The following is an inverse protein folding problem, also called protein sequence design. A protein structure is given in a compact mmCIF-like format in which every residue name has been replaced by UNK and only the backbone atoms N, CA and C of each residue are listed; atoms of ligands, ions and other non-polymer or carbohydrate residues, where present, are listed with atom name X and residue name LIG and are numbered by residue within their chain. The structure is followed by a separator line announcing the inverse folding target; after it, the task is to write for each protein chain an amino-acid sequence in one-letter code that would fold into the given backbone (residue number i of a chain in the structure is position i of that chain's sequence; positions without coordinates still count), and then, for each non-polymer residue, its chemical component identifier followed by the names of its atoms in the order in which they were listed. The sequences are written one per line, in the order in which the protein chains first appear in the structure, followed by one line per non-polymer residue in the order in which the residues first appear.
data_IF_347197822534
#
_entry.id   IF_347197822534
#
_cell.length_a   1.000
_cell.length_b   1.000
_cell.length_c   1.000
_cell.angle_alpha   90.00
_cell.angle_beta   90.00
_cell.angle_gamma   90.00
#
_symmetry.space_group_name_H-M   'P 1'
#
loop_
_entity.id
_entity.type
_entity.pdbx_description
1 polymer ?
#
# COMPACT_ATOMS: atom_id res chain seq x y z
N UNK A 1 -21.02 -8.27 14.79
CA UNK A 1 -19.67 -7.68 15.23
C UNK A 1 -20.29 -5.77 14.13
N UNK A 2 -19.74 -4.47 14.91
CA UNK A 2 -19.31 -3.71 14.92
C UNK A 2 -18.50 -3.05 14.11
N UNK A 3 -17.82 -3.43 12.93
CA UNK A 3 -15.65 -3.85 12.93
C UNK A 3 -15.46 -2.67 12.32
N UNK A 4 -14.27 -2.50 12.49
CA UNK A 4 -13.13 -1.60 11.72
C UNK A 4 -12.01 -2.16 11.38
N UNK A 5 -11.23 -1.66 10.64
CA UNK A 5 -9.98 -2.05 10.12
C UNK A 5 -8.89 -0.76 9.71
N UNK A 6 -7.65 -1.08 9.81
CA UNK A 6 -7.05 0.14 9.29
C UNK A 6 -7.06 0.28 7.68
N UNK A 7 -6.93 2.16 7.44
CA UNK A 7 -7.27 2.48 6.55
C UNK A 7 -6.06 2.56 5.93
N UNK A 8 -5.74 1.39 4.63
CA UNK A 8 -4.46 1.60 3.84
C UNK A 8 -5.09 0.80 2.53
N UNK A 9 -4.46 1.86 1.14
CA UNK A 9 -4.76 1.19 -0.20
C UNK A 9 -6.74 0.82 -0.11
N UNK A 10 -6.55 -0.45 -1.13
CA UNK A 10 -8.17 -0.35 -1.62
C UNK A 10 -9.02 -0.82 -0.37
N UNK A 11 -9.31 0.08 0.49
CA UNK A 11 -10.44 -0.09 1.56
C UNK A 11 -11.46 -1.12 1.06
N UNK A 12 -11.72 -0.68 -0.12
CA UNK A 12 -13.35 -1.55 -0.60
C UNK A 12 -12.66 -3.48 -0.73
N UNK A 13 -11.69 -3.52 -0.63
CA UNK A 13 -11.36 -5.36 -0.23
C UNK A 13 -11.51 -5.89 1.05
N UNK A 14 -11.12 -4.62 2.45
CA UNK A 14 -11.37 -5.32 3.49
C UNK A 14 -13.03 -5.47 4.05
N UNK A 15 -13.44 -3.96 3.63
CA UNK A 15 -15.02 -3.84 3.94
C UNK A 15 -15.93 -5.05 3.02
N UNK A 16 -15.20 -5.34 2.28
CA UNK A 16 -16.09 -6.12 0.98
C UNK A 16 -16.10 -7.95 2.25
N UNK A 17 -15.03 -8.17 2.51
CA UNK A 17 -15.30 -9.45 3.25
C UNK A 17 -15.92 -9.28 4.44
N UNK A 18 -16.17 -8.50 5.13
CA UNK A 18 -16.41 -8.23 6.27
C UNK A 18 -17.87 -8.04 6.53
N UNK A 19 -18.40 -7.40 5.25
CA UNK A 19 -19.86 -7.38 4.78
C UNK A 19 -20.32 -8.20 4.64
N UNK A 20 -19.87 -9.40 3.54
CA UNK A 20 -19.87 -10.48 3.08
C UNK A 20 -20.31 -11.96 4.36
N UNK A 21 -19.51 -11.35 5.11
CA UNK A 21 -19.77 -12.14 6.97
C UNK A 21 -21.02 -11.76 7.29
N UNK A 22 -21.45 -10.69 7.50
CA UNK A 22 -22.49 -10.49 7.74
C UNK A 22 -22.29 -9.14 8.92
N UNK A 23 -21.22 -8.62 8.91
CA UNK A 23 -20.69 -7.89 10.32
C UNK A 23 -21.14 -6.26 9.45
N UNK A 24 -21.61 -4.93 10.44
CA UNK A 24 -21.82 -3.78 10.71
C UNK A 24 -20.50 -3.66 9.76
N UNK A 25 -19.62 -2.57 8.71
CA UNK A 25 -18.63 -2.55 8.76
C UNK A 25 -18.34 -1.29 8.83
N UNK A 26 -17.65 -0.79 9.49
CA UNK A 26 -17.46 0.70 9.76
C UNK A 26 -16.09 1.16 8.98
N UNK A 27 -16.06 1.80 8.16
CA UNK A 27 -14.90 2.33 7.17
C UNK A 27 -14.35 3.51 7.97
N UNK A 28 -13.06 3.80 8.72
CA UNK A 28 -12.31 4.62 9.05
C UNK A 28 -12.37 5.57 8.00
N UNK A 29 -12.18 6.90 8.79
CA UNK A 29 -11.86 8.56 7.46
C UNK A 29 -10.61 7.94 6.92
N UNK A 30 -10.22 8.35 5.95
CA UNK A 30 -9.27 8.82 5.11
C UNK A 30 -8.59 9.26 5.84
N UNK A 31 -7.08 9.31 6.25
CA UNK A 31 -6.48 9.38 7.20
C UNK A 31 -6.11 11.01 7.09
N UNK A 32 -5.90 11.76 7.91
CA UNK A 32 -6.22 13.57 7.81
C UNK A 32 -4.87 14.14 9.09
N UNK A 33 -4.95 15.43 9.29
CA UNK A 33 -3.81 16.47 9.87
C UNK A 33 -4.68 15.29 11.33
N UNK A 34 -5.82 15.57 11.56
CA UNK A 34 -6.76 14.96 12.63
C UNK A 34 -6.41 13.64 13.06
N UNK A 35 -6.01 12.54 12.58
CA UNK A 35 -5.66 11.07 12.60
C UNK A 35 -4.32 11.45 12.48
N UNK A 36 -3.47 12.28 12.05
CA UNK A 36 -2.08 12.41 12.84
C UNK A 36 -1.92 12.65 14.01
N UNK A 37 -2.23 13.67 13.78
CA UNK A 37 -2.11 14.19 15.50
C UNK A 37 -2.79 13.50 16.49
N UNK A 38 -4.06 13.16 16.78
CA UNK A 38 -4.30 11.92 17.52
C UNK A 38 -3.49 10.83 17.57
N UNK A 39 -2.51 10.34 16.51
CA UNK A 39 -1.74 9.15 16.38
C UNK A 39 -0.44 9.91 17.44
N UNK A 40 0.33 11.26 17.36
CA UNK A 40 1.25 11.96 17.88
C UNK A 40 0.97 11.56 19.15
N UNK A 41 -0.14 12.28 19.81
CA UNK A 41 -0.86 12.63 21.13
C UNK A 41 -0.47 11.20 21.98
N UNK A 42 -0.84 10.05 21.49
CA UNK A 42 -1.00 8.94 22.19
C UNK A 42 -0.34 8.17 21.71
N UNK A 43 0.82 7.89 21.12
CA UNK A 43 1.78 6.89 20.95
C UNK A 43 3.36 7.55 21.32
N UNK A 44 4.12 6.24 21.27
CA UNK A 44 5.32 6.55 22.01
C UNK A 44 6.22 7.40 21.08
N UNK A 45 6.90 8.41 21.48
CA UNK A 45 7.69 9.37 20.33
C UNK A 45 8.57 8.60 19.11
N UNK A 46 8.90 7.62 19.62
CA UNK A 46 10.23 7.19 18.73
C UNK A 46 9.62 5.43 17.78
N UNK A 47 7.80 5.52 18.36
CA UNK A 47 7.12 5.16 17.16
C UNK A 47 7.35 5.39 15.91
N UNK A 48 7.04 4.63 14.77
CA UNK A 48 7.56 4.86 12.86
C UNK A 48 6.18 5.52 13.08
N UNK A 49 5.93 6.17 12.03
CA UNK A 49 5.22 7.13 11.28
C UNK A 49 3.94 6.29 11.09
N UNK A 50 3.64 5.14 10.37
CA UNK A 50 2.68 4.28 9.99
C UNK A 50 2.32 3.88 11.65
N UNK A 51 2.65 3.44 12.67
CA UNK A 51 2.40 3.01 13.91
C UNK A 51 1.18 4.23 14.53
N UNK A 52 1.39 5.91 14.41
CA UNK A 52 0.85 6.63 14.47
C UNK A 52 -0.07 6.94 14.07
N UNK A 53 -0.08 6.99 12.71
CA UNK A 53 -1.45 6.55 11.59
C UNK A 53 -2.48 5.90 12.35
N UNK A 54 -2.28 4.83 12.31
CA UNK A 54 -2.46 3.53 12.16
C UNK A 54 -3.99 3.59 13.50
N UNK A 55 -2.98 4.27 14.89
CA UNK A 55 -3.91 4.29 16.21
C UNK A 55 -4.62 5.53 16.05
N UNK A 56 -4.30 6.45 15.15
CA UNK A 56 -5.20 7.89 15.01
C UNK A 56 -6.44 7.37 14.35
N UNK A 57 -6.08 6.23 13.44
CA UNK A 57 -7.04 5.86 12.82
C UNK A 57 -8.40 4.75 13.55
N UNK A 58 -7.56 4.21 14.50
CA UNK A 58 -8.24 3.32 14.89
C UNK A 58 -9.29 4.25 16.49
N UNK A 59 -8.71 5.24 16.70
CA UNK A 59 -9.41 6.32 17.60
C UNK A 59 -10.46 6.64 16.72
N UNK A 60 -10.20 7.22 15.57
CA UNK A 60 -11.44 7.65 14.84
C UNK A 60 -12.73 6.98 14.73
N UNK A 61 -12.05 5.29 14.22
CA UNK A 61 -13.01 4.46 14.35
C UNK A 61 -13.94 4.17 15.59
N UNK A 62 -12.91 3.94 16.40
CA UNK A 62 -13.60 3.91 17.95
C UNK A 62 -15.09 5.40 18.28
N UNK A 63 -14.33 6.47 17.74
CA UNK A 63 -15.11 7.28 17.98
C UNK A 63 -16.88 7.56 16.97
N UNK A 64 -16.16 6.54 16.54
CA UNK A 64 -17.76 6.46 15.61
C UNK A 64 -18.83 5.21 16.21
N UNK A 65 -18.09 4.62 17.01
CA UNK A 65 -18.88 3.72 18.31
C UNK A 65 -18.89 1.94 17.65
N UNK A 66 -17.26 2.06 16.83
CA UNK A 66 -16.71 0.21 16.30
C UNK A 66 -16.84 -0.47 17.67
N UNK A 67 -17.01 -1.60 17.88
CA UNK A 67 -16.64 -2.79 19.15
C UNK A 67 -15.68 -3.32 19.22
N UNK A 68 -15.32 -3.72 17.39
CA UNK A 68 -14.45 -4.69 17.09
C UNK A 68 -13.35 -4.06 16.18
N UNK A 69 -11.77 -4.21 16.10
CA UNK A 69 -11.03 -3.63 15.33
C UNK A 69 -10.64 -5.22 14.62
N UNK A 70 -10.62 -5.54 13.33
CA UNK A 70 -9.63 -6.03 12.67
C UNK A 70 -8.19 -5.67 11.81
N UNK A 71 -7.26 -6.62 12.63
CA UNK A 71 -5.99 -5.56 11.65
C UNK A 71 -4.66 -6.99 11.73
N UNK A 72 -4.39 -6.67 10.52
CA UNK A 72 -2.97 -7.70 10.40
C UNK A 72 -2.11 -7.25 11.47
N UNK A 73 -1.18 -8.26 12.12
CA UNK A 73 0.08 -8.51 12.94
C UNK A 73 1.08 -8.40 11.81
N UNK A 74 2.71 -8.92 11.88
CA UNK A 74 3.64 -8.44 11.82
C UNK A 74 4.49 -10.05 12.02
N UNK A 75 5.10 -9.68 11.00
CA UNK A 75 6.18 -11.28 11.04
C UNK A 75 7.64 -10.72 10.98
N UNK A 76 8.77 -11.22 11.51
CA UNK A 76 10.19 -11.07 11.61
C UNK A 76 10.44 -10.06 12.82
N UNK A 77 11.53 -9.08 12.67
CA UNK A 77 12.17 -8.42 13.63
C UNK A 77 11.73 -6.84 13.74
N UNK A 78 10.86 -6.96 12.98
CA UNK A 78 10.51 -5.57 13.05
C UNK A 78 9.34 -5.09 13.92
N UNK A 79 8.85 -3.90 14.28
CA UNK A 79 8.10 -3.71 15.71
C UNK A 79 6.36 -3.34 14.84
N UNK A 80 6.21 -3.71 13.69
CA UNK A 80 4.95 -3.70 13.08
C UNK A 80 4.51 -5.57 13.71
N UNK A 81 5.54 -6.14 14.26
CA UNK A 81 4.99 -7.08 14.88
C UNK A 81 4.25 -7.01 16.27
N UNK A 82 4.31 -5.94 17.10
CA UNK A 82 3.39 -5.44 18.20
C UNK A 82 2.74 -4.32 17.93
N UNK A 83 2.48 -4.02 17.31
CA UNK A 83 1.48 -2.84 16.20
C UNK A 83 0.20 -2.84 17.09
N UNK A 84 -0.47 -4.00 17.23
CA UNK A 84 -1.78 -4.34 17.46
C UNK A 84 -1.83 -4.38 18.69
N UNK A 85 -0.78 -5.53 19.63
CA UNK A 85 -0.95 -5.23 21.31
C UNK A 85 -0.74 -4.39 21.65
N UNK A 86 0.06 -3.10 21.03
CA UNK A 86 0.45 -1.96 21.98
C UNK A 86 -1.38 -1.38 21.74
N UNK A 87 -1.50 -0.94 20.39
CA UNK A 87 -3.02 -0.17 19.64
C UNK A 87 -3.30 -0.66 20.62
N UNK A 88 -4.02 -1.55 21.17
CA UNK A 88 -5.00 -2.75 22.22
C UNK A 88 -4.98 -1.67 23.33
N UNK A 89 -3.51 -2.27 24.03
CA UNK A 89 -3.53 -0.99 25.24
C UNK A 89 -3.56 0.32 25.49
N UNK A 90 -3.21 1.18 24.50
CA UNK A 90 -3.24 2.67 24.11
C UNK A 90 -5.00 2.81 23.76
N UNK A 91 -5.78 1.82 23.22
CA UNK A 91 -7.12 2.05 23.10
C UNK A 91 -8.32 2.05 24.73
N UNK A 92 -7.56 0.92 25.30
CA UNK A 92 -8.08 0.40 26.32
C UNK A 92 -7.87 1.07 27.75
N UNK A 93 -6.46 1.96 27.31
CA UNK A 93 -6.51 3.10 28.75
C UNK A 93 -6.97 4.23 28.03
N UNK A 94 -7.62 4.54 27.24
CA UNK A 94 -8.16 5.76 26.78
C UNK A 94 -9.74 5.64 27.01
N UNK A 95 -10.20 4.44 27.76
CA UNK A 95 -11.98 3.89 27.57
C UNK A 95 -12.14 3.10 26.64
N UNK A 96 -11.74 2.74 25.98
CA UNK A 96 -12.29 2.07 24.71
C UNK A 96 -12.36 0.73 24.51
N UNK A 97 -13.77 0.36 24.96
CA UNK A 97 -14.15 -0.89 25.47
C UNK A 97 -14.59 -1.75 23.95
N UNK A 98 -13.22 -2.18 23.04
CA UNK A 98 -13.14 -2.39 21.91
C UNK A 98 -11.88 -3.78 21.86
N UNK A 99 -12.74 -5.13 21.16
CA UNK A 99 -12.05 -5.76 21.01
C UNK A 99 -10.78 -5.68 19.43
N UNK A 100 -9.53 -6.05 19.94
CA UNK A 100 -8.64 -6.08 18.98
C UNK A 100 -8.60 -7.48 18.23
N UNK A 101 -8.45 -7.42 16.86
CA UNK A 101 -8.78 -9.03 16.42
C UNK A 101 -7.16 -9.04 15.62
N UNK A 102 -6.39 -9.75 16.10
CA UNK A 102 -4.49 -9.38 15.22
C UNK A 102 -4.65 -10.81 14.48
N UNK A 103 -4.52 -10.59 13.41
CA UNK A 103 -3.93 -11.89 12.51
C UNK A 103 -2.44 -11.91 12.08
N UNK A 104 -2.04 -12.47 12.86
CA UNK A 104 -0.62 -12.93 12.36
C UNK A 104 0.05 -13.81 11.73
N UNK A 105 0.43 -13.97 11.40
CA UNK A 105 1.24 -15.27 10.49
C UNK A 105 0.58 -16.80 11.11
N UNK A 106 -0.17 -17.40 10.27
CA UNK A 106 -0.38 -18.48 10.62
C UNK A 106 0.82 -19.51 10.84
N UNK A 107 2.06 -19.49 10.69
CA UNK A 107 3.24 -20.23 11.15
C UNK A 107 3.55 -20.05 12.29
N UNK A 108 3.15 -18.75 12.80
CA UNK A 108 3.30 -18.06 14.37
C UNK A 108 2.45 -19.26 15.32
N UNK A 109 1.54 -18.99 15.33
CA UNK A 109 0.49 -19.55 16.03
C UNK A 109 -1.07 -19.69 15.60
N UNK A 110 -0.91 -21.16 14.62
CA UNK A 110 -2.11 -21.66 14.43
C UNK A 110 -3.34 -22.05 14.86
N UNK A 111 -3.33 -22.24 16.21
CA UNK A 111 -4.22 -22.34 17.40
C UNK A 111 -5.11 -20.84 17.08
N UNK A 112 -3.98 -19.66 17.38
CA UNK A 112 -4.74 -18.61 17.73
C UNK A 112 -4.88 -17.75 16.51
N UNK A 113 -4.57 -18.29 15.50
CA UNK A 113 -5.08 -17.78 13.82
C UNK A 113 -6.53 -18.11 13.61
N UNK A 114 -6.90 -19.65 14.06
CA UNK A 114 -7.79 -20.19 13.56
C UNK A 114 -9.35 -19.40 14.95
N UNK A 115 -8.65 -19.55 15.83
CA UNK A 115 -9.26 -18.80 16.86
C UNK A 115 -9.83 -17.34 16.91
N UNK A 116 -8.93 -16.54 15.67
CA UNK A 116 -9.34 -15.17 15.08
C UNK A 116 -10.35 -15.79 13.78
N UNK A 117 -9.69 -16.51 12.79
CA UNK A 117 -10.92 -16.90 12.33
C UNK A 117 -12.16 -17.14 12.21
N UNK A 118 -12.54 -18.20 13.33
CA UNK A 118 -13.90 -18.56 14.12
C UNK A 118 -14.88 -17.21 14.50
N UNK A 119 -14.27 -15.92 15.29
CA UNK A 119 -14.02 -15.08 15.75
C UNK A 119 -14.82 -13.91 14.72
N UNK A 120 -13.77 -13.99 13.46
CA UNK A 120 -14.71 -13.02 12.39
C UNK A 120 -15.16 -13.77 11.47
N UNK A 121 -15.51 -15.04 11.07
CA UNK A 121 -16.50 -15.67 10.56
C UNK A 121 -18.13 -15.78 11.52
N UNK A 122 -17.99 -15.51 12.92
CA UNK A 122 -19.12 -15.37 13.53
C UNK A 122 -19.80 -17.01 13.15
N UNK A 123 -21.22 -17.02 13.12
CA UNK A 123 -22.45 -18.01 13.11
C UNK A 123 -22.38 -18.37 11.46
N UNK A 124 -21.73 -17.66 10.44
CA UNK A 124 -21.55 -18.48 9.43
C UNK A 124 -20.66 -19.51 9.37
N UNK A 125 -20.93 -20.63 7.66
CA UNK A 125 -20.88 -21.90 7.95
C UNK A 125 -19.09 -21.85 7.38
N UNK A 126 -18.19 -22.55 6.98
CA UNK A 126 -17.15 -22.59 7.25
C UNK A 126 -16.89 -22.50 5.00
N UNK A 127 -18.24 -23.02 4.33
CA UNK A 127 -18.26 -22.65 3.32
C UNK A 127 -18.44 -21.05 2.89
N UNK A 128 -19.39 -20.84 3.38
CA UNK A 128 -20.06 -19.22 3.23
C UNK A 128 -18.31 -18.32 3.30
N UNK A 129 -17.70 -18.77 4.61
CA UNK A 129 -15.94 -17.90 4.39
C UNK A 129 -15.29 -18.30 3.35
N UNK A 130 -14.98 -19.89 2.96
CA UNK A 130 -14.46 -20.23 1.97
C UNK A 130 -14.93 -19.03 0.57
N UNK A 131 -16.15 -19.10 0.21
CA UNK A 131 -16.82 -18.06 -0.35
C UNK A 131 -16.65 -17.25 -1.01
N UNK A 132 -16.66 -16.25 0.28
CA UNK A 132 -16.45 -14.79 0.83
C UNK A 132 -14.69 -14.36 0.49
N UNK A 133 -13.87 -14.97 1.34
CA UNK A 133 -12.38 -15.37 0.73
C UNK A 133 -12.34 -15.52 -0.64
N UNK A 134 -12.78 -16.27 -1.76
CA UNK A 134 -12.36 -16.30 -2.91
C UNK A 134 -13.53 -15.14 -3.85
N UNK A 135 -14.28 -14.45 -2.90
CA UNK A 135 -14.67 -13.65 -4.05
C UNK A 135 -14.20 -12.32 -3.89
N UNK A 136 -13.27 -12.07 -2.53
CA UNK A 136 -12.54 -10.97 -1.81
C UNK A 136 -11.10 -11.45 -2.67
N UNK A 137 -10.77 -11.97 -2.89
CA UNK A 137 -9.27 -12.32 -3.65
C UNK A 137 -9.52 -11.74 -4.99
N UNK A 138 -10.34 -12.60 -5.62
CA UNK A 138 -11.05 -12.39 -6.83
C UNK A 138 -11.14 -10.68 -7.33
N UNK A 139 -11.78 -10.43 -6.23
CA UNK A 139 -12.12 -8.61 -6.41
C UNK A 139 -10.91 -7.96 -6.66
N UNK A 140 -10.07 -8.62 -5.59
CA UNK A 140 -8.60 -7.64 -5.26
C UNK A 140 -7.76 -7.88 -6.56
N UNK A 141 -7.64 -8.90 -7.15
CA UNK A 141 -6.90 -9.05 -8.65
C UNK A 141 -7.44 -8.24 -9.42
N UNK A 142 -8.75 -7.66 -9.81
CA UNK A 142 -9.37 -7.28 -10.91
C UNK A 142 -9.36 -5.83 -10.40
N UNK A 143 -9.24 -5.18 -9.42
CA UNK A 143 -9.30 -3.54 -8.78
C UNK A 143 -8.17 -3.65 -8.70
N UNK A 144 -6.73 -4.36 -8.75
CA UNK A 144 -5.51 -3.39 -9.05
C UNK A 144 -4.70 -3.66 -10.05
N UNK A 145 -5.51 -4.33 -10.57
CA UNK A 145 -4.86 -3.91 -12.61
C UNK A 145 -5.46 -2.60 -12.77
N UNK A 146 -7.17 -2.19 -12.51
CA UNK A 146 -7.13 -0.89 -12.72
C UNK A 146 -6.63 0.15 -12.14
N UNK A 147 -5.83 0.30 -10.93
CA UNK A 147 -5.32 0.35 -10.18
C UNK A 147 -4.02 1.38 -10.77
N UNK A 148 -3.07 0.25 -11.34
CA UNK A 148 -2.21 0.10 -12.70
C UNK A 148 -2.31 0.66 -13.41
N UNK A 149 -3.23 0.44 -14.06
CA UNK A 149 -3.74 1.49 -15.19
C UNK A 149 -3.78 2.43 -15.22
N UNK A 150 -4.91 3.40 -14.43
CA UNK A 150 -4.77 4.13 -13.89
C UNK A 150 -3.66 5.19 -13.52
N UNK A 151 -2.92 4.65 -13.01
CA UNK A 151 -1.60 5.31 -12.95
C UNK A 151 -0.52 5.07 -14.02
N UNK A 152 -0.73 4.39 -15.37
CA UNK A 152 -0.04 4.26 -16.54
C UNK A 152 -0.42 5.32 -17.23
N UNK A 153 -2.04 5.66 -17.24
CA UNK A 153 -2.57 6.31 -18.42
C UNK A 153 -2.38 7.85 -17.76
N UNK A 154 -2.62 8.12 -16.66
CA UNK A 154 -2.52 9.32 -15.75
C UNK A 154 -2.15 10.37 -16.35
N UNK A 155 -0.40 10.31 -16.72
CA UNK A 155 0.68 10.78 -17.41
C UNK A 155 0.24 11.93 -18.86
N UNK A 156 -0.76 10.77 -19.54
CA UNK A 156 -1.12 11.05 -20.87
C UNK A 156 -2.46 12.03 -20.83
N UNK A 157 -3.32 12.13 -20.09
CA UNK A 157 -4.64 12.24 -20.52
C UNK A 157 -5.15 13.80 -20.58
N UNK A 158 -5.93 13.88 -21.54
CA UNK A 158 -5.87 15.36 -22.53
C UNK A 158 -6.40 16.57 -21.57
N UNK A 159 -7.56 15.72 -20.50
CA UNK A 159 -8.18 16.65 -19.51
C UNK A 159 -7.41 16.55 -18.41
N UNK A 160 -7.43 17.34 -17.60
CA UNK A 160 -6.52 17.19 -16.38
C UNK A 160 -7.70 16.44 -15.60
N UNK A 161 -7.51 15.38 -14.35
CA UNK A 161 -8.43 14.83 -13.30
C UNK A 161 -9.31 13.86 -13.63
N UNK A 162 -9.07 12.94 -15.19
CA UNK A 162 -9.84 12.57 -16.03
C UNK A 162 -9.65 11.09 -14.93
N UNK A 163 -8.34 10.81 -15.14
CA UNK A 163 -7.96 9.73 -15.32
C UNK A 163 -8.26 9.02 -12.81
N UNK A 164 -8.12 10.48 -12.27
CA UNK A 164 -8.61 10.47 -10.86
C UNK A 164 -10.11 10.36 -10.97
N UNK A 165 -11.20 10.73 -11.70
CA UNK A 165 -12.79 10.27 -11.56
C UNK A 165 -13.04 9.41 -12.08
N UNK A 166 -11.89 8.90 -13.14
CA UNK A 166 -12.44 7.47 -13.58
C UNK A 166 -12.01 6.59 -12.04
N UNK A 167 -11.15 6.81 -11.45
CA UNK A 167 -10.84 5.86 -10.21
C UNK A 167 -11.86 6.28 -9.56
N UNK A 168 -12.14 6.94 -9.12
CA UNK A 168 -13.39 7.26 -7.88
C UNK A 168 -14.80 5.94 -8.62
N UNK A 169 -14.78 6.31 -9.84
CA UNK A 169 -16.28 5.88 -10.31
C UNK A 169 -15.54 3.76 -10.27
N UNK A 170 -14.71 3.24 -10.64
CA UNK A 170 -13.86 2.41 -10.54
C UNK A 170 -13.82 1.73 -9.49
N UNK A 171 -13.81 2.45 -8.28
CA UNK A 171 -14.24 2.03 -6.85
C UNK A 171 -15.40 2.16 -6.50
N UNK A 172 -16.00 2.75 -6.61
CA UNK A 172 -17.91 2.47 -6.77
C UNK A 172 -18.15 1.26 -7.14
N UNK A 173 -17.82 1.25 -8.16
CA UNK A 173 -18.66 0.12 -9.12
C UNK A 173 -18.00 -1.35 -8.36
N UNK A 174 -16.82 -1.65 -8.40
CA UNK A 174 -15.91 -2.19 -7.33
C UNK A 174 -17.22 -2.46 -6.10
N UNK A 175 -17.15 -1.54 -4.64
CA UNK A 175 -17.76 -1.72 -4.40
C UNK A 175 -19.35 -1.83 -3.93
N UNK A 176 -20.03 -1.41 -5.57
CA UNK A 176 -21.21 -2.12 -5.22
C UNK A 176 -21.25 -3.54 -5.75
N UNK A 177 -20.18 -4.66 -6.06
CA UNK A 177 -20.18 -5.73 -6.36
C UNK A 177 -20.32 -6.34 -4.80
N UNK A 178 -21.56 -7.80 -4.70
CA UNK A 178 -21.41 -8.46 -3.91
C UNK A 178 -21.51 -10.35 -4.33
N UNK A 179 -21.69 -10.41 -5.95
CA UNK A 179 -21.61 -11.68 -6.74
C UNK A 179 -20.45 -11.36 -7.27
N UNK A 180 -20.35 -12.83 -8.37
CA UNK A 180 -19.55 -13.00 -9.84
C UNK A 180 -19.97 -12.56 -10.77
N UNK A 181 -20.94 -12.51 -10.67
CA UNK A 181 -22.00 -11.63 -11.74
C UNK A 181 -21.92 -10.39 -11.88
N UNK A 182 -22.22 -9.39 -10.82
CA UNK A 182 -21.89 -8.27 -10.79
C UNK A 182 -20.23 -7.54 -10.52
N UNK A 183 -19.41 -8.51 -10.13
CA UNK A 183 -17.88 -8.20 -10.07
C UNK A 183 -17.49 -8.18 -11.51
N UNK A 184 -18.37 -9.63 -12.63
CA UNK A 184 -18.04 -9.31 -14.00
C UNK A 184 -18.09 -8.05 -15.01
N UNK A 185 -19.24 -7.71 -14.36
CA UNK A 185 -20.12 -6.10 -14.40
C UNK A 185 -19.18 -4.74 -14.19
N UNK A 186 -18.87 -5.24 -12.59
CA UNK A 186 -18.06 -3.87 -12.64
C UNK A 186 -16.73 -3.66 -13.05
N UNK A 187 -15.89 -4.83 -13.61
CA UNK A 187 -14.65 -5.02 -14.28
C UNK A 187 -15.07 -4.46 -15.74
N UNK A 188 -16.77 -4.59 -16.66
CA UNK A 188 -16.81 -4.76 -17.93
C UNK A 188 -16.91 -3.27 -17.82
N UNK A 189 -17.42 -2.42 -16.96
CA UNK A 189 -17.57 -1.22 -17.02
C UNK A 189 -16.29 0.24 -16.73
N UNK A 190 -15.53 -0.88 -15.83
CA UNK A 190 -14.28 -0.44 -15.75
C UNK A 190 -13.68 -0.14 -16.93
N UNK A 191 -13.56 -1.14 -17.55
CA UNK A 191 -12.98 -0.96 -18.98
C UNK A 191 -13.44 -0.02 -19.53
N UNK A 192 -14.92 0.03 -19.50
CA UNK A 192 -15.76 0.79 -20.21
C UNK A 192 -15.26 2.44 -19.99
N UNK A 193 -15.00 2.93 -18.74
CA UNK A 193 -14.76 3.96 -17.89
C UNK A 193 -13.34 4.53 -18.67
N UNK A 194 -12.15 3.87 -18.57
CA UNK A 194 -10.95 3.66 -18.92
C UNK A 194 -10.79 4.07 -20.51
N UNK A 195 -11.31 3.18 -21.30
CA UNK A 195 -11.36 3.60 -22.72
C UNK A 195 -12.12 4.88 -23.03
N UNK A 196 -12.85 5.21 -22.63
CA UNK A 196 -13.44 6.47 -22.89
C UNK A 196 -12.51 8.14 -22.42
N UNK A 197 -11.59 7.70 -21.66
CA UNK A 197 -10.26 8.62 -21.16
C UNK A 197 -9.52 8.86 -22.83
N UNK A 198 -9.45 9.82 -23.18
CA UNK A 198 -8.89 10.91 -24.24
C UNK A 198 -6.93 10.98 -23.98
N UNK A 199 -6.44 10.21 -24.48
CA UNK A 199 -4.82 10.44 -24.12
C UNK A 199 -4.13 10.44 -25.00
N UNK A 200 -3.24 12.08 -24.94
CA UNK A 200 -2.23 12.26 -26.00
C UNK A 200 -1.55 11.29 -26.45
N UNK A 201 -1.39 11.35 -27.35
CA UNK A 201 -0.10 10.09 -28.10
C UNK A 201 1.35 10.73 -27.80
N UNK A 202 2.09 9.86 -26.72
CA UNK A 202 3.35 10.29 -26.60
C UNK A 202 4.37 9.02 -26.83
N UNK A 203 5.42 9.73 -27.39
CA UNK A 203 6.07 8.02 -27.98
C UNK A 203 7.01 7.51 -26.78
N UNK A 204 7.13 6.23 -27.23
CA UNK A 204 7.55 5.35 -25.82
C UNK A 204 8.81 6.04 -25.45
N UNK A 205 10.03 5.99 -26.36
CA UNK A 205 11.26 6.68 -25.90
C UNK A 205 10.82 8.26 -24.89
N UNK A 206 9.62 8.82 -25.05
CA UNK A 206 9.83 10.16 -24.02
C UNK A 206 9.10 9.86 -23.05
N UNK A 207 8.70 8.29 -22.44
CA UNK A 207 7.50 8.07 -21.66
C UNK A 207 8.54 8.26 -20.31
N UNK A 208 8.34 8.75 -18.82
CA UNK A 208 9.41 8.51 -17.88
C UNK A 208 9.09 7.78 -16.78
N UNK A 209 9.31 6.28 -17.08
CA UNK A 209 8.92 6.08 -15.69
C UNK A 209 9.72 5.57 -14.27
N UNK A 210 9.02 5.17 -13.47
CA UNK A 210 9.18 5.88 -11.49
C UNK A 210 8.76 4.74 -10.85
N UNK A 211 9.56 4.20 -10.58
CA UNK A 211 9.15 3.24 -9.36
C UNK A 211 9.28 3.62 -7.74
N UNK A 212 8.22 3.26 -7.39
CA UNK A 212 8.28 3.65 -5.95
C UNK A 212 8.35 2.20 -4.92
N UNK A 213 9.17 2.61 -3.89
CA UNK A 213 9.74 1.78 -3.27
C UNK A 213 9.92 2.16 -1.68
N UNK A 214 9.67 1.21 -0.73
CA UNK A 214 9.37 1.61 0.52
C UNK A 214 8.82 1.17 1.39
N UNK A 215 8.33 1.42 2.72
CA UNK A 215 7.60 0.96 3.70
C UNK A 215 6.06 0.42 2.98
N UNK A 216 6.12 -0.63 3.86
CA UNK A 216 4.50 -0.92 2.75
C UNK A 216 3.06 0.34 2.94
N UNK A 217 3.34 0.71 4.06
CA UNK A 217 1.78 1.47 4.69
C UNK A 217 2.21 3.30 4.21
N UNK A 218 3.63 3.23 4.10
CA UNK A 218 3.82 4.79 3.24
C UNK A 218 3.88 4.34 1.80
N UNK A 219 3.92 3.29 1.28
CA UNK A 219 4.01 3.34 -0.14
C UNK A 219 2.62 3.37 -0.22
N UNK A 220 1.64 2.13 -0.02
CA UNK A 220 0.50 2.29 -0.04
C UNK A 220 -0.90 3.10 -0.40
N UNK A 221 -0.70 3.99 0.94
CA UNK A 221 -1.36 4.83 1.38
C UNK A 221 -1.03 6.56 1.09
N UNK A 222 -1.48 6.85 0.20
CA UNK A 222 -1.39 8.36 -0.83
C UNK A 222 -2.01 9.56 0.41
N UNK A 223 -2.69 9.15 1.15
CA UNK A 223 -3.32 10.25 1.91
C UNK A 223 -2.05 10.65 2.71
N UNK A 224 -0.75 9.94 3.18
CA UNK A 224 0.42 10.33 4.15
C UNK A 224 1.88 10.48 3.30
N UNK A 225 1.73 10.59 2.20
CA UNK A 225 2.91 9.99 1.39
C UNK A 225 2.73 11.83 0.35
N UNK A 226 1.98 12.29 0.74
CA UNK A 226 1.87 13.83 -0.09
C UNK A 226 1.03 13.66 -1.40
N UNK A 227 0.52 12.74 -1.67
CA UNK A 227 -0.05 11.75 -2.93
C UNK A 227 0.91 12.23 -3.77
N UNK A 228 2.03 11.41 -3.91
CA UNK A 228 3.19 10.98 -4.82
C UNK A 228 3.03 10.25 -5.76
N UNK A 229 1.71 9.60 -6.45
CA UNK A 229 1.77 8.94 -7.40
C UNK A 229 0.69 9.72 -8.29
N UNK A 230 -0.35 10.93 -7.59
CA UNK A 230 -0.85 11.42 -8.12
C UNK A 230 -0.12 12.82 -8.73
N UNK A 231 1.19 12.97 -7.94
CA UNK A 231 1.94 14.27 -8.15
C UNK A 231 3.15 14.16 -9.23
N UNK A 232 3.46 12.77 -9.68
CA UNK A 232 4.03 11.98 -10.37
C UNK A 232 3.63 12.02 -11.85
N UNK A 233 2.15 11.28 -11.91
CA UNK A 233 1.55 11.56 -12.88
C UNK A 233 1.21 13.10 -13.22
N UNK A 234 1.13 13.76 -12.73
CA UNK A 234 1.01 15.50 -12.86
C UNK A 234 2.08 16.34 -13.66
N UNK A 235 3.54 15.27 -12.94
CA UNK A 235 4.86 15.33 -13.91
C UNK A 235 4.97 14.67 -15.05
N UNK A 236 3.72 13.91 -15.43
CA UNK A 236 4.08 13.47 -16.78
C UNK A 236 4.67 11.90 -17.10
N UNK A 237 4.66 11.27 -15.57
CA UNK A 237 5.80 10.43 -15.19
C UNK A 237 4.67 9.18 -14.91
N UNK A 238 4.80 7.94 -15.53
CA UNK A 238 3.73 6.54 -15.17
C UNK A 238 4.78 6.07 -13.87
N UNK A 239 3.76 5.70 -13.07
CA UNK A 239 4.24 5.00 -11.65
C UNK A 239 4.15 4.23 -11.74
N UNK A 240 4.62 3.05 -10.86
CA UNK A 240 4.60 1.55 -10.48
C UNK A 240 5.09 1.89 -8.96
N UNK A 241 3.95 1.15 -8.09
CA UNK A 241 4.59 0.94 -6.43
C UNK A 241 5.48 -0.57 -6.24
N UNK A 242 5.98 -0.79 -4.98
CA UNK A 242 6.75 -2.04 -5.11
C UNK A 242 5.73 -3.00 -4.52
N UNK A 243 4.58 -2.26 -3.74
CA UNK A 243 4.04 -2.96 -3.03
C UNK A 243 2.30 -2.69 -3.27
N UNK A 244 1.63 -3.62 -4.13
CA UNK A 244 0.27 -3.48 -4.08
C UNK A 244 -0.59 -5.39 -3.22
N UNK A 245 -1.48 -4.87 -2.79
CA UNK A 245 -2.76 -5.88 -1.53
C UNK A 245 -2.46 -6.43 -2.54
N UNK A 246 -2.85 -7.32 -3.71
CA UNK A 246 -3.27 -8.29 -4.76
C UNK A 246 -1.75 -9.37 -4.55
N UNK A 247 -0.80 -8.36 -4.67
CA UNK A 247 0.66 -8.97 -4.70
C UNK A 247 1.28 -9.34 -3.10
N UNK A 248 0.71 -9.03 -2.11
CA UNK A 248 1.19 -9.29 -0.72
C UNK A 248 0.38 -10.38 -0.65
N UNK A 249 -0.95 -10.31 -0.75
CA UNK A 249 -1.41 -11.31 -0.43
C UNK A 249 -0.92 -12.95 -0.71
N UNK A 250 -0.89 -13.33 -2.54
CA UNK A 250 -0.02 -13.77 -3.22
C UNK A 250 1.01 -14.38 -2.46
N UNK A 251 1.82 -13.68 -2.17
CA UNK A 251 3.40 -13.85 -1.17
C UNK A 251 3.49 -14.37 0.43
N UNK A 252 2.26 -13.75 0.69
CA UNK A 252 2.54 -14.06 2.27
C UNK A 252 1.10 -14.89 2.53
N UNK A 253 0.19 -14.91 1.89
CA UNK A 253 -1.03 -15.92 1.81
C UNK A 253 -1.27 -17.28 1.52
N UNK A 254 -0.48 -17.24 -0.10
CA UNK A 254 -0.75 -18.73 -0.65
C UNK A 254 0.41 -19.56 -0.31
N UNK A 255 -0.28 -20.89 -0.73
CA UNK A 255 0.10 -22.14 -0.08
C UNK A 255 1.67 -21.92 -0.75
N UNK A 256 3.37 -22.07 -0.32
CA UNK A 256 4.36 -22.66 -1.00
C UNK A 256 4.40 -22.81 -2.48
N UNK A 257 3.77 -24.15 -2.62
CA UNK A 257 4.11 -24.61 -4.09
C UNK A 257 3.05 -23.63 -5.01
N UNK A 258 2.63 -22.71 -4.97
CA UNK A 258 1.82 -21.58 -5.80
C UNK A 258 2.80 -20.25 -5.29
N UNK A 259 3.90 -20.58 -4.80
CA UNK A 259 4.15 -19.05 -4.24
C UNK A 259 5.70 -18.54 -5.47
N UNK A 260 5.63 -18.93 -6.65
CA UNK A 260 6.17 -18.55 -8.01
C UNK A 260 5.85 -17.05 -8.37
N UNK A 261 6.40 -16.22 -7.63
CA UNK A 261 5.58 -14.75 -7.42
C UNK A 261 6.82 -13.95 -7.58
N UNK A 262 6.84 -12.77 -8.26
CA UNK A 262 7.02 -12.02 -8.66
C UNK A 262 8.23 -11.18 -7.27
N UNK A 263 7.55 -11.09 -6.10
CA UNK A 263 8.48 -10.77 -4.84
C UNK A 263 9.67 -12.01 -4.61
N UNK A 264 9.18 -13.23 -4.83
CA UNK A 264 10.34 -14.20 -5.11
C UNK A 264 11.97 -13.63 -5.71
N UNK A 265 11.25 -13.48 -6.78
CA UNK A 265 12.78 -12.64 -7.98
C UNK A 265 13.15 -11.85 -7.44
N UNK A 266 12.40 -10.34 -6.49
CA UNK A 266 12.73 -9.66 -5.89
C UNK A 266 13.49 -9.60 -5.01
N UNK A 267 13.53 -10.75 -4.18
CA UNK A 267 14.14 -11.31 -2.97
C UNK A 267 15.36 -11.59 -2.81
N UNK A 268 15.69 -12.81 -4.55
CA UNK A 268 16.50 -12.85 -4.39
C UNK A 268 17.80 -11.91 -5.20
N UNK A 269 17.15 -10.60 -6.28
CA UNK A 269 17.89 -9.71 -6.31
C UNK A 269 18.31 -8.70 -5.24
N UNK A 270 17.52 -8.69 -4.15
CA UNK A 270 17.81 -7.73 -2.83
C UNK A 270 18.95 -8.62 -1.50
N UNK A 271 19.02 -10.13 -1.90
CA UNK A 271 19.70 -10.69 -1.32
C UNK A 271 21.56 -10.32 -1.33
N UNK A 272 22.29 -9.47 -2.27
CA UNK A 272 23.36 -9.07 -2.58
C UNK A 272 23.61 -8.18 -1.49
N UNK A 273 22.68 -7.64 -1.26
CA UNK A 273 22.80 -6.63 -0.24
C UNK A 273 22.25 -6.24 1.26
N UNK A 274 21.11 -7.04 1.57
CA UNK A 274 20.33 -7.37 2.82
C UNK A 274 20.09 -8.79 2.67
N UNK A 275 20.89 -9.79 3.39
CA UNK A 275 20.83 -11.05 3.82
C UNK A 275 19.78 -11.88 3.61
N UNK A 276 19.68 -11.12 5.21
CA UNK A 276 19.01 -11.74 5.94
C UNK A 276 17.64 -10.81 6.15
N UNK A 277 16.10 -11.62 6.08
CA UNK A 277 14.74 -10.23 6.52
C UNK A 277 14.92 -9.75 7.70
N UNK A 278 15.13 -8.65 7.74
CA UNK A 278 15.00 -7.28 9.19
C UNK A 278 13.74 -6.62 8.81
N UNK A 279 12.44 -7.46 8.08
CA UNK A 279 11.18 -6.91 8.29
C UNK A 279 11.06 -5.22 7.41
N UNK A 280 10.00 -4.81 7.92
CA UNK A 280 9.74 -3.53 7.29
C UNK A 280 9.81 -3.74 5.86
N UNK A 281 9.92 -4.35 4.93
CA UNK A 281 9.89 -4.51 3.17
C UNK A 281 11.99 -4.06 3.28
N UNK A 282 12.58 -4.33 3.97
CA UNK A 282 14.01 -3.87 3.99
C UNK A 282 14.92 -4.34 2.55
N UNK A 283 14.70 -5.63 2.47
CA UNK A 283 15.13 -6.24 1.14
C UNK A 283 14.22 -6.36 0.58
N UNK A 284 12.64 -6.21 0.35
CA UNK A 284 12.24 -6.07 -0.90
C UNK A 284 12.43 -4.25 -1.61
N UNK A 285 12.52 -3.54 -1.01
CA UNK A 285 12.95 -2.00 -1.56
C UNK A 285 14.15 -2.53 -2.17
N UNK A 286 15.52 -3.15 -1.66
CA UNK A 286 16.42 -3.20 -2.36
C UNK A 286 16.46 -3.79 -3.81
N UNK A 287 15.99 -5.02 -3.62
CA UNK A 287 15.59 -5.93 -4.51
C UNK A 287 14.67 -5.21 -5.27
N UNK A 288 13.55 -4.57 -5.39
CA UNK A 288 12.61 -3.74 -6.42
C UNK A 288 13.19 -2.93 -7.19
N UNK A 289 14.59 -1.69 -6.48
CA UNK A 289 15.15 -0.84 -7.10
C UNK A 289 15.76 -1.32 -8.26
N UNK A 290 16.55 -2.57 -8.22
CA UNK A 290 17.04 -3.61 -9.93
C UNK A 290 16.03 -3.88 -10.21
N UNK A 291 15.04 -4.69 -9.69
CA UNK A 291 14.02 -4.75 -10.53
C UNK A 291 13.37 -3.92 -11.40
N UNK A 292 12.89 -2.67 -11.03
CA UNK A 292 12.89 -1.83 -11.99
C UNK A 292 13.95 -1.18 -12.63
N UNK A 293 14.91 -1.28 -12.49
CA UNK A 293 16.24 -0.93 -13.32
C UNK A 293 16.22 -2.47 -14.65
N UNK A 294 16.13 -3.06 -14.00
CA UNK A 294 16.00 -4.34 -15.21
C UNK A 294 14.80 -4.61 -16.12
N UNK A 295 13.70 -4.24 -15.38
CA UNK A 295 12.21 -3.41 -16.21
C UNK A 295 12.01 -2.13 -16.96
N UNK A 296 13.48 -1.71 -17.09
CA UNK A 296 13.61 -0.68 -17.75
C UNK A 296 12.59 0.97 -17.16
N UNK A 297 13.08 1.02 -15.94
CA UNK A 297 12.28 2.23 -15.37
C UNK A 297 13.52 3.58 -15.26
N UNK A 298 13.34 4.42 -15.42
CA UNK A 298 14.38 5.23 -15.75
C UNK A 298 14.01 6.06 -13.92
N UNK A 299 14.06 5.91 -13.00
CA UNK A 299 14.47 6.26 -11.86
C UNK A 299 13.45 6.01 -10.53
N UNK A 300 13.85 5.87 -9.29
CA UNK A 300 13.04 5.45 -8.24
C UNK A 300 13.03 6.07 -7.37
N UNK A 301 12.07 6.52 -6.39
CA UNK A 301 11.37 7.06 -5.28
C UNK A 301 10.89 6.11 -4.10
N UNK A 302 12.12 6.16 -3.44
CA UNK A 302 12.01 5.93 -1.73
C UNK A 302 11.53 6.33 -0.66
N UNK A 303 10.71 6.01 -0.32
CA UNK A 303 9.75 6.44 0.71
C UNK A 303 10.29 5.68 2.17
N UNK A 304 10.59 6.66 2.95
CA UNK A 304 10.71 5.90 4.45
C UNK A 304 10.08 6.68 5.56
N UNK A 305 9.55 6.17 6.51
CA UNK A 305 8.72 6.81 7.18
C UNK A 305 10.05 7.38 8.73
N UNK A 306 9.78 7.97 8.95
CA UNK A 306 10.30 8.58 10.14
C UNK A 306 10.10 7.24 11.41
N UNK A 307 11.53 7.09 12.04
CA UNK A 307 11.73 6.05 12.35
C UNK A 307 11.80 4.65 12.48
N UNK A 308 11.39 4.25 11.11
CA UNK A 308 11.93 3.22 10.64
C UNK A 308 13.09 2.21 10.55
N UNK A 309 13.76 1.65 11.41
CA UNK A 309 14.89 1.40 11.13
C UNK A 309 15.70 0.46 9.93
N UNK A 310 14.50 -0.68 10.03
CA UNK A 310 14.61 -1.26 8.52
C UNK A 310 14.98 -0.44 7.13
N UNK A 311 14.01 0.40 7.09
CA UNK A 311 14.34 1.51 5.84
C UNK A 311 15.40 2.25 5.85
N UNK A 312 15.86 2.66 7.16
CA UNK A 312 17.36 3.42 7.35
C UNK A 312 18.45 2.28 7.20
N UNK A 313 18.05 1.01 7.58
CA UNK A 313 19.57 -0.10 6.50
C UNK A 313 19.07 0.36 5.62
N UNK A 314 17.73 0.09 4.56
CA UNK A 314 17.90 0.51 2.45
C UNK A 314 19.02 1.51 2.57
N UNK A 315 18.17 2.70 2.87
CA UNK A 315 18.59 3.97 2.62
C UNK A 315 20.33 3.92 2.34
N UNK A 316 21.11 3.31 3.77
CA UNK A 316 22.56 3.55 3.67
C UNK A 316 23.06 2.64 2.74
N UNK A 317 22.54 1.57 2.06
CA UNK A 317 22.61 0.90 0.98
C UNK A 317 22.29 1.54 -0.77
N UNK A 318 21.29 1.86 -0.29
CA UNK A 318 20.77 2.71 -1.72
C UNK A 318 21.72 3.02 -2.61
N UNK A 319 22.68 4.29 -2.18
CA UNK A 319 23.81 4.89 -2.90
C UNK A 319 24.70 4.18 -3.24
N UNK A 320 24.81 3.07 -2.59
CA UNK A 320 25.72 1.71 -3.44
C UNK A 320 25.34 1.15 -4.77
N UNK A 321 23.48 0.71 -4.79
CA UNK A 321 22.67 -0.05 -5.94
C UNK A 321 22.70 1.23 -6.98
N UNK A 322 22.24 2.40 -6.74
CA UNK A 322 21.83 3.43 -7.47
C UNK A 322 23.79 3.37 -8.25
N UNK A 323 24.38 3.66 -7.88
CA UNK A 323 25.92 3.76 -8.60
C UNK A 323 26.10 2.36 -9.46
N UNK A 324 26.01 1.55 -8.86
CA UNK A 324 26.09 -0.07 -9.81
C UNK A 324 25.62 -0.37 -10.73
N UNK A 325 23.77 -0.33 -10.62
CA UNK A 325 22.89 -0.32 -11.54
C UNK A 325 22.91 0.95 -12.40
N UNK A 326 23.25 1.77 -12.51
CA UNK A 326 23.10 3.18 -13.12
C UNK A 326 21.28 3.58 -12.49
N UNK A 327 20.63 3.38 -11.50
CA UNK A 327 19.25 4.21 -12.01
C UNK A 327 19.57 5.28 -11.28
N UNK A 328 18.74 6.68 -11.05
CA UNK A 328 18.88 6.95 -9.78
C UNK A 328 17.71 7.10 -9.26
N UNK A 329 18.28 7.08 -7.38
CA UNK A 329 16.90 7.06 -6.58
C UNK A 329 16.35 8.33 -5.68
N UNK A 330 15.89 8.68 -5.38
CA UNK A 330 15.84 10.05 -4.74
C UNK A 330 14.89 9.21 -3.37
N UNK A 331 15.20 9.06 -2.03
CA UNK A 331 14.58 9.05 -0.94
C UNK A 331 13.88 10.42 -0.04
N UNK A 332 12.86 10.13 0.21
CA UNK A 332 12.19 11.24 1.17
C UNK A 332 11.94 10.25 2.43
N UNK A 333 11.81 11.16 2.94
CA UNK A 333 11.34 10.72 4.59
C UNK A 333 9.99 11.67 4.62
N UNK A 334 9.01 10.26 5.63
CA UNK A 334 7.92 10.94 5.67
C UNK A 334 7.36 10.50 7.18
N UNK A 335 6.93 12.40 7.69
CA UNK A 335 6.78 11.79 9.03
C UNK A 335 5.61 12.84 9.72
N UNK A 336 5.32 13.32 10.47
CA UNK A 336 4.40 13.99 11.10
C UNK A 336 3.97 15.41 10.71
N UNK A 337 5.57 15.56 10.31
CA UNK A 337 6.03 17.39 9.78
C UNK A 337 6.05 17.51 8.81
N UNK A 338 5.91 16.53 7.75
CA UNK A 338 6.43 16.37 6.52
C UNK A 338 6.26 18.02 5.67
N UNK A 339 7.25 18.83 5.30
CA UNK A 339 7.27 19.97 4.31
C UNK A 339 7.07 19.02 3.50
N UNK A 340 5.90 19.03 3.06
CA UNK A 340 5.28 18.89 1.61
C UNK A 340 6.10 20.09 0.62
N UNK A 341 6.07 21.39 0.32
CA UNK A 341 6.67 22.40 -0.39
C UNK A 341 8.04 22.27 -0.80
N UNK A 342 8.69 21.91 0.07
CA UNK A 342 10.51 21.08 0.14
C UNK A 342 10.32 19.90 -0.59
N UNK A 343 9.95 19.11 -0.23
CA UNK A 343 9.80 17.31 -0.98
C UNK A 343 9.04 17.96 -2.34
N UNK A 344 8.50 18.55 -2.81
CA UNK A 344 7.78 18.44 -4.29
C UNK A 344 8.88 19.54 -4.78
N UNK A 345 9.53 20.34 -4.52
CA UNK A 345 10.59 21.03 -5.34
C UNK A 345 11.37 19.67 -5.97
N UNK A 346 12.05 19.14 -4.46
CA UNK A 346 12.93 17.97 -4.62
C UNK A 346 12.81 16.67 -5.61
N UNK A 347 11.46 16.72 -5.98
CA UNK A 347 10.81 15.43 -6.86
C UNK A 347 10.91 16.20 -8.26
N UNK A 348 10.34 17.17 -8.45
CA UNK A 348 10.46 18.62 -9.72
C UNK A 348 11.78 18.42 -10.04
N UNK A 349 12.56 18.34 -9.26
CA UNK A 349 14.01 18.45 -9.89
C UNK A 349 14.65 17.36 -10.23
N UNK A 350 14.45 16.43 -9.28
CA UNK A 350 14.54 14.84 -9.81
C UNK A 350 14.33 14.06 -11.26
N UNK A 351 12.66 14.73 -11.47
CA UNK A 351 12.14 14.47 -12.89
C UNK A 351 12.88 15.03 -13.59
N UNK A 352 13.30 16.71 -13.32
CA UNK A 352 13.94 17.18 -14.65
C UNK A 352 15.48 16.29 -14.76
N UNK A 353 16.17 16.01 -13.95
CA UNK A 353 16.99 15.23 -14.06
C UNK A 353 17.58 13.65 -14.56
N UNK A 354 16.33 13.20 -14.53
CA UNK A 354 16.00 11.92 -15.49
C UNK A 354 15.63 12.15 -16.83
N UNK A 355 14.56 13.35 -16.99
CA UNK A 355 14.48 13.75 -18.47
C UNK A 355 15.44 14.00 -19.04
N UNK A 356 16.41 14.61 -18.56
CA UNK A 356 17.71 15.11 -18.95
C UNK A 356 18.67 13.87 -19.60
N UNK A 357 18.36 13.10 -18.50
CA UNK A 357 19.53 11.79 -18.82
C UNK A 357 18.77 11.32 -19.85
N UNK A 358 17.49 11.07 -20.00
CA UNK A 358 16.63 10.20 -20.91
C UNK A 358 17.33 10.85 -22.35
N UNK A 359 17.33 12.35 -22.59
CA UNK A 359 17.37 13.23 -23.87
C UNK A 359 18.44 12.85 -24.20
N UNK A 360 20.07 12.48 -23.07
CA UNK A 360 21.22 12.86 -23.49
C UNK A 360 21.76 14.09 -23.56
N UNK A 361 20.61 14.86 -22.73
CA UNK A 361 21.61 16.19 -22.42
C UNK A 361 22.61 16.25 -21.95
N UNK A 362 23.05 15.44 -20.76
CA UNK A 362 24.14 15.20 -19.98
C UNK A 362 24.74 14.14 -20.53
N UNK A 363 26.04 14.82 -21.16
CA UNK A 363 27.19 14.40 -21.51
C UNK A 363 28.15 14.40 -20.50
N UNK A 364 28.47 13.27 -19.20
CA UNK A 364 28.89 13.15 -18.23
C UNK A 364 30.66 13.02 -19.22
#
# INVERSE_FOLDING_TARGET
MKVAFPYMGTVVVYKKLLELLGHEVVVPPRPSQKTIDLGVKYSPEFACFPFKVIIGSYIEACEMGVDTIVTSGGHGPCRAGFYGEIHKRILHKMGYDVDVIIFDAINRDKDRFIENVKKVKGKNSWLKLAKAIRFTYDLLKQIDVFDKEIHRIKPYEEVPGSAYRAWQEIQKEFDSAYDKKQLKKAVDRSKEIINSIRLKKVDEREKIRIGIVGEIYVVMEPSINMEIEKVLGELGCEVERSQYLSEWVDFNLMPSFLKKTHEEEVLKKGEKYIEIIIGGHAKQTVGFIVDFKDRGFDGVIHLMPFACLPELVSQSIIPKISKEHDIPVLTLSIDEQTGKANNLTRIEAFIDLIRNKKLGKFVV
#
